data_IF_651140276783
#
_entry.id   IF_651140276783
#
_cell.length_a   1.000
_cell.length_b   1.000
_cell.length_c   1.000
_cell.angle_alpha   90.00
_cell.angle_beta   90.00
_cell.angle_gamma   90.00
#
_symmetry.space_group_name_H-M   'P 1'
#
loop_
_entity.id
_entity.type
_entity.pdbx_description
1 polymer ?
#
# COMPACT_ATOMS: atom_id res chain seq x y z
N UNK A 1 -2.66 15.90 -16.35
CA UNK A 1 -3.43 16.14 -15.11
C UNK A 1 -4.85 15.10 -14.94
N UNK A 2 -5.46 14.70 -16.17
CA UNK A 2 -6.42 13.38 -16.27
C UNK A 2 -5.88 12.10 -15.82
N UNK A 3 -4.59 11.57 -15.96
CA UNK A 3 -3.94 10.94 -15.73
C UNK A 3 -3.78 10.43 -14.47
N UNK A 4 -3.08 11.30 -13.94
CA UNK A 4 -2.48 11.34 -12.38
C UNK A 4 -4.09 11.13 -11.39
N UNK A 5 -4.98 11.90 -11.65
CA UNK A 5 -5.57 11.69 -11.06
C UNK A 5 -6.53 9.83 -10.73
N UNK A 6 -6.34 8.69 -11.85
CA UNK A 6 -6.53 8.02 -11.95
C UNK A 6 -5.87 7.09 -11.36
N UNK A 7 -4.35 7.26 -10.83
CA UNK A 7 -3.40 6.64 -10.65
C UNK A 7 -2.99 6.76 -8.49
N UNK A 8 -3.30 5.87 -7.97
CA UNK A 8 -3.51 6.58 -6.52
C UNK A 8 -1.95 6.09 -6.48
N UNK A 9 -1.17 6.71 -5.42
CA UNK A 9 -0.17 6.74 -4.68
C UNK A 9 0.23 6.69 -3.41
N UNK A 10 0.85 5.51 -2.87
CA UNK A 10 1.03 5.57 -1.61
C UNK A 10 2.72 5.24 -0.57
N UNK A 11 2.88 6.32 0.05
CA UNK A 11 4.39 6.92 -0.16
C UNK A 11 4.79 6.51 1.02
N UNK A 12 6.08 6.00 1.78
CA UNK A 12 6.72 5.52 3.01
C UNK A 12 6.38 6.38 4.16
N UNK A 13 6.49 8.07 3.75
CA UNK A 13 5.84 8.80 5.19
C UNK A 13 4.77 9.67 4.95
N UNK A 14 3.54 8.35 4.63
CA UNK A 14 2.33 8.72 4.98
C UNK A 14 1.81 9.85 4.38
N UNK A 15 2.52 10.60 4.27
CA UNK A 15 1.89 12.38 3.64
C UNK A 15 1.00 12.62 4.01
N UNK A 16 0.32 12.66 4.68
CA UNK A 16 -1.22 13.57 5.34
C UNK A 16 -0.93 14.53 5.84
N UNK A 17 -2.30 15.59 5.35
CA UNK A 17 -2.49 16.50 6.06
C UNK A 17 -2.45 17.12 7.11
N UNK A 18 -1.48 17.22 8.33
CA UNK A 18 -1.26 17.24 9.43
C UNK A 18 -2.26 17.94 10.03
N UNK A 19 -3.00 19.42 9.73
CA UNK A 19 -3.97 20.54 9.95
C UNK A 19 -5.30 20.28 9.95
N UNK A 20 -5.48 18.61 8.93
CA UNK A 20 -7.16 18.20 8.56
C UNK A 20 -7.60 16.82 9.32
N UNK A 21 -8.53 16.74 9.96
CA UNK A 21 -8.94 15.80 10.19
C UNK A 21 -8.92 14.32 9.72
N UNK A 22 -9.04 13.59 9.64
CA UNK A 22 -9.18 12.18 8.40
C UNK A 22 -9.83 12.51 7.66
N UNK A 23 -11.56 12.79 8.09
CA UNK A 23 -12.72 12.74 7.13
C UNK A 23 -11.95 13.94 6.02
N UNK A 24 -11.44 15.21 6.31
CA UNK A 24 -11.09 15.84 5.32
C UNK A 24 -9.83 15.99 4.60
N UNK A 25 -9.02 14.58 5.18
CA UNK A 25 -8.02 14.32 4.30
C UNK A 25 -8.17 13.28 3.48
N UNK A 26 -9.72 12.52 3.70
CA UNK A 26 -10.15 11.79 2.04
C UNK A 26 -11.07 12.61 1.55
N UNK A 27 -12.02 13.48 1.92
CA UNK A 27 -12.71 14.59 0.80
C UNK A 27 -12.17 15.64 0.27
N UNK A 28 -11.28 16.56 0.67
CA UNK A 28 -10.90 17.27 -0.05
C UNK A 28 -10.10 16.99 -1.41
N UNK A 29 -9.33 16.46 -1.92
CA UNK A 29 -9.32 15.57 -3.20
C UNK A 29 -10.46 15.43 -4.07
N UNK A 30 -11.52 14.93 -3.38
CA UNK A 30 -12.47 14.32 -3.82
C UNK A 30 -13.37 15.12 -4.47
N UNK A 31 -13.26 16.82 -4.02
CA UNK A 31 -14.24 17.63 -3.89
C UNK A 31 -13.76 18.31 -4.89
N UNK A 32 -12.58 18.70 -4.75
CA UNK A 32 -11.78 19.97 -5.57
C UNK A 32 -11.56 18.88 -6.87
N UNK A 33 -11.24 17.78 -7.23
CA UNK A 33 -10.32 17.00 -8.71
C UNK A 33 -11.36 16.78 -9.29
N UNK A 34 -12.17 15.88 -8.47
CA UNK A 34 -13.29 14.71 -8.77
C UNK A 34 -14.53 15.64 -9.19
N UNK A 35 -14.99 17.06 -8.29
CA UNK A 35 -16.04 17.53 -8.26
C UNK A 35 -17.42 16.97 -7.50
N UNK A 36 -16.74 16.10 -6.77
CA UNK A 36 -18.32 15.51 -6.13
C UNK A 36 -18.41 16.45 -4.75
N UNK A 37 -19.56 16.54 -4.54
CA UNK A 37 -20.52 16.94 -3.79
C UNK A 37 -20.04 16.70 -2.71
N UNK A 38 -20.34 17.30 -1.18
CA UNK A 38 -19.99 17.32 0.34
C UNK A 38 -20.30 15.75 0.93
N UNK A 39 -21.60 15.67 0.45
CA UNK A 39 -22.27 14.53 1.31
C UNK A 39 -22.05 13.42 0.47
N UNK A 40 -21.64 13.31 -0.39
CA UNK A 40 -21.63 11.95 -1.66
C UNK A 40 -20.01 11.71 -0.86
N UNK A 41 -18.85 12.82 -0.82
CA UNK A 41 -17.46 12.68 -0.96
C UNK A 41 -17.19 11.93 1.01
N UNK A 42 -17.91 12.73 1.67
CA UNK A 42 -18.24 11.65 2.95
C UNK A 42 -18.67 10.70 2.85
N UNK A 43 -19.63 10.58 2.87
CA UNK A 43 -20.14 9.04 2.55
C UNK A 43 -19.09 8.28 2.33
N UNK A 44 -18.39 8.28 0.89
CA UNK A 44 -16.93 7.88 0.68
C UNK A 44 -16.03 7.25 1.67
N UNK A 45 -15.57 8.75 2.20
CA UNK A 45 -14.91 8.69 3.63
C UNK A 45 -15.21 7.88 4.55
N UNK A 46 -16.42 7.87 5.07
CA UNK A 46 -17.09 6.83 6.07
C UNK A 46 -16.81 5.40 5.73
N UNK A 47 -17.07 5.49 4.42
CA UNK A 47 -17.06 3.96 3.72
C UNK A 47 -15.75 3.70 3.99
N UNK A 48 -14.23 4.30 3.50
CA UNK A 48 -12.92 4.13 3.50
C UNK A 48 -12.65 3.89 4.62
N UNK A 49 -12.79 4.69 5.79
CA UNK A 49 -12.22 4.90 7.30
C UNK A 49 -12.93 3.52 7.51
N UNK A 50 -14.26 2.73 7.86
CA UNK A 50 -14.72 1.52 8.09
C UNK A 50 -13.86 0.45 7.61
N UNK A 51 -13.74 0.63 6.04
CA UNK A 51 -12.35 -0.37 5.88
C UNK A 51 -11.78 -1.07 6.20
N UNK A 52 -10.67 0.30 6.43
CA UNK A 52 -9.10 0.34 7.00
C UNK A 52 -9.40 0.53 9.19
N UNK A 53 -10.24 0.44 9.45
CA UNK A 53 -11.06 -0.14 10.92
C UNK A 53 -10.59 1.32 11.28
N UNK A 54 -10.74 1.83 10.80
CA UNK A 54 -10.69 3.64 11.54
C UNK A 54 -12.02 4.61 11.74
N UNK A 55 -13.20 3.85 11.35
CA UNK A 55 -14.45 4.82 11.83
C UNK A 55 -14.24 5.55 12.87
N UNK A 56 -14.02 5.07 14.21
CA UNK A 56 -14.10 5.89 15.43
C UNK A 56 -13.23 7.21 15.87
N UNK A 57 -12.18 6.94 14.91
CA UNK A 57 -11.24 7.88 14.46
C UNK A 57 -11.30 9.01 14.09
N UNK A 58 -12.83 9.20 12.81
CA UNK A 58 -13.11 9.45 12.13
C UNK A 58 -12.30 11.48 11.83
N UNK A 59 -12.58 11.77 13.18
CA UNK A 59 -12.02 13.25 13.71
C UNK A 59 -10.91 13.86 14.42
N UNK A 60 -10.17 12.59 14.44
CA UNK A 60 -8.66 12.59 14.68
C UNK A 60 -8.14 13.31 13.62
N UNK A 61 -6.93 13.94 14.17
CA UNK A 61 -5.80 13.98 13.15
C UNK A 61 -4.62 13.41 13.14
N UNK A 62 -3.87 13.77 12.10
CA UNK A 62 -2.41 12.19 12.02
C UNK A 62 -1.82 12.00 12.82
N UNK A 63 -1.24 13.87 13.81
CA UNK A 63 -0.57 13.33 14.61
C UNK A 63 -1.08 12.69 16.04
N UNK A 64 -2.05 12.12 16.08
CA UNK A 64 -2.61 11.65 17.29
C UNK A 64 -3.05 10.03 16.81
N UNK A 65 -2.72 9.71 15.41
CA UNK A 65 -2.49 8.24 15.14
C UNK A 65 -1.20 7.47 15.22
N UNK A 66 -1.57 6.18 15.50
CA UNK A 66 -0.01 5.21 15.33
C UNK A 66 0.45 5.50 13.51
N UNK A 67 1.90 4.79 13.54
CA UNK A 67 2.33 4.89 12.13
C UNK A 67 1.41 4.28 11.44
N UNK A 68 1.12 2.86 11.86
CA UNK A 68 0.22 1.94 10.63
C UNK A 68 -1.12 2.52 10.52
N UNK A 69 -1.57 3.22 11.50
CA UNK A 69 -2.94 3.91 11.34
C UNK A 69 -3.00 4.99 10.54
N UNK A 70 -2.12 5.63 10.11
CA UNK A 70 -1.72 7.18 9.47
C UNK A 70 -1.27 5.99 8.32
N UNK A 71 -0.78 5.34 8.10
CA UNK A 71 -0.38 4.35 6.80
C UNK A 71 -1.67 3.88 6.04
N UNK A 72 -2.63 3.33 6.80
CA UNK A 72 -4.41 3.13 6.39
C UNK A 72 -4.79 3.56 5.90
N UNK A 73 -4.97 5.35 6.77
CA UNK A 73 -5.53 6.71 5.88
C UNK A 73 -4.44 6.91 4.69
N UNK A 74 -3.77 6.87 4.70
CA UNK A 74 -3.09 6.79 3.43
C UNK A 74 -3.86 6.37 1.98
N UNK A 75 -3.24 4.77 2.69
CA UNK A 75 -4.03 4.17 2.12
C UNK A 75 -5.84 4.04 1.29
N UNK A 76 -6.43 4.69 2.31
CA UNK A 76 -7.58 4.90 2.01
C UNK A 76 -8.19 6.34 1.70
N UNK A 77 -7.20 7.28 1.72
CA UNK A 77 -7.15 8.51 0.64
C UNK A 77 -6.97 8.60 -0.86
N UNK A 78 -5.76 7.42 -0.87
CA UNK A 78 -5.78 7.45 -2.14
C UNK A 78 -6.65 6.69 -3.08
N UNK A 79 -7.23 5.39 -2.23
CA UNK A 79 -8.68 4.70 -2.87
C UNK A 79 -9.88 5.81 -2.58
N UNK A 80 -9.78 6.76 -2.50
CA UNK A 80 -10.86 8.12 -2.13
C UNK A 80 -11.42 8.60 -3.96
N UNK A 81 -10.44 8.35 -4.49
CA UNK A 81 -10.04 8.98 -5.70
C UNK A 81 -10.42 7.79 -6.85
N UNK A 82 -11.00 6.75 -6.05
CA UNK A 82 -11.37 5.60 -7.50
C UNK A 82 -10.53 5.79 -8.48
N UNK A 83 -9.49 5.45 -7.91
CA UNK A 83 -7.86 4.92 -9.04
C UNK A 83 -8.23 3.58 -9.79
N UNK A 84 -7.75 3.69 -10.89
CA UNK A 84 -7.63 2.90 -11.84
C UNK A 84 -5.95 1.54 -11.58
N UNK A 85 -5.27 1.82 -10.67
CA UNK A 85 -3.75 1.48 -10.35
C UNK A 85 -3.79 2.11 -8.80
N UNK A 86 -2.51 1.54 -7.86
CA UNK A 86 -1.99 2.25 -6.99
C UNK A 86 -0.41 1.58 -7.35
N UNK A 87 -0.43 2.61 -6.80
CA UNK A 87 1.49 2.32 -6.14
C UNK A 87 1.89 2.99 -5.34
N UNK A 88 2.90 1.96 -4.24
CA UNK A 88 3.46 1.59 -3.04
C UNK A 88 4.90 2.33 -3.05
N UNK A 89 5.18 2.98 -2.53
CA UNK A 89 6.56 3.51 -2.09
C UNK A 89 6.93 2.36 -1.10
N UNK A 90 7.67 1.57 -0.55
CA UNK A 90 7.81 1.11 1.18
C UNK A 90 6.51 1.68 1.64
N UNK A 91 5.21 0.67 1.79
CA UNK A 91 4.61 0.81 2.39
C UNK A 91 5.11 1.02 4.16
N UNK A 92 5.98 0.06 4.14
CA UNK A 92 5.45 -0.77 5.73
C UNK A 92 7.09 -0.21 6.42
N UNK A 93 8.04 0.26 5.64
CA UNK A 93 9.73 0.73 6.02
C UNK A 93 9.61 1.30 7.41
N UNK A 94 8.61 2.60 7.30
CA UNK A 94 8.42 3.36 8.51
C UNK A 94 7.76 3.13 9.70
N UNK A 95 7.73 1.56 9.82
CA UNK A 95 6.97 1.20 10.63
C UNK A 95 7.18 0.77 11.41
N UNK A 96 6.74 0.01 13.05
CA UNK A 96 7.25 -0.94 14.22
C UNK A 96 6.76 -2.33 13.41
N UNK A 97 7.32 -3.44 13.71
CA UNK A 97 6.79 -4.35 13.25
C UNK A 97 5.47 -5.07 13.55
N UNK A 98 5.16 -4.61 15.15
CA UNK A 98 3.87 -4.78 15.21
C UNK A 98 2.53 -4.17 14.18
N UNK A 99 3.00 -2.81 13.25
CA UNK A 99 2.20 -2.02 12.87
C UNK A 99 2.05 -3.28 11.67
N UNK A 100 3.07 -3.56 10.76
CA UNK A 100 3.27 -3.81 9.54
C UNK A 100 1.98 -4.78 8.90
N UNK A 101 1.79 -5.67 9.81
CA UNK A 101 0.88 -7.16 9.17
C UNK A 101 -0.91 -5.79 8.99
N UNK A 102 -0.99 -4.92 10.14
CA UNK A 102 -2.21 -4.31 9.89
C UNK A 102 -2.23 -3.60 8.47
N UNK A 103 -0.71 -3.31 8.08
CA UNK A 103 -1.43 -2.44 6.62
C UNK A 103 -1.22 -3.79 5.21
N UNK A 104 -0.07 -4.60 5.71
CA UNK A 104 0.25 -5.56 4.28
C UNK A 104 -1.43 -6.33 4.63
N UNK A 105 -2.88 -6.55 5.21
CA UNK A 105 -3.90 -7.53 5.41
C UNK A 105 -4.73 -6.54 4.53
N UNK A 106 -4.56 -4.97 4.29
CA UNK A 106 -5.10 -4.03 3.66
C UNK A 106 -5.09 -4.17 2.52
N UNK A 107 -3.51 -4.48 2.02
CA UNK A 107 -2.70 -4.49 0.98
C UNK A 107 -3.45 -6.18 0.12
N UNK A 108 -3.81 -7.21 0.86
CA UNK A 108 -3.89 -8.30 0.31
C UNK A 108 -5.28 -7.97 0.26
N UNK A 109 -5.72 -7.20 0.85
CA UNK A 109 -7.66 -7.33 0.20
C UNK A 109 -7.62 -6.96 -1.02
N UNK A 110 -6.74 -5.42 -1.27
CA UNK A 110 -7.01 -4.85 -2.20
C UNK A 110 -6.84 -5.80 -3.80
N UNK A 111 -5.56 -6.68 -3.49
CA UNK A 111 -5.28 -7.72 -4.08
C UNK A 111 -6.13 -8.83 -4.51
N UNK A 112 -6.74 -8.98 -3.99
CA UNK A 112 -7.79 -9.62 -3.90
C UNK A 112 -9.16 -9.75 -4.56
N UNK A 113 -9.36 -8.12 -4.51
CA UNK A 113 -10.31 -7.80 -4.86
C UNK A 113 -9.74 -7.26 -6.83
N UNK A 114 -8.86 -7.63 -7.05
CA UNK A 114 -8.24 -7.35 -8.35
C UNK A 114 -7.92 -6.32 -8.46
N UNK A 115 -7.67 -5.20 -7.78
CA UNK A 115 -6.82 -4.09 -7.45
C UNK A 115 -5.44 -3.88 -8.61
N UNK A 116 -5.33 -3.13 -9.32
CA UNK A 116 -4.20 -3.20 -10.45
C UNK A 116 -2.62 -2.53 -9.12
N UNK A 117 -1.83 -3.18 -9.07
CA UNK A 117 -0.74 -2.18 -7.99
C UNK A 117 0.92 -3.07 -8.54
N UNK A 118 1.64 -1.81 -8.56
CA UNK A 118 3.44 -1.99 -8.21
C UNK A 118 3.54 -1.84 -6.83
N UNK A 119 3.85 -2.80 -6.22
CA UNK A 119 4.68 -2.49 -4.36
C UNK A 119 6.27 -2.38 -4.85
N UNK A 120 6.66 -1.31 -4.22
CA UNK A 120 8.04 -1.18 -4.01
C UNK A 120 8.30 -2.28 -2.43
N UNK A 121 8.83 -3.10 -2.06
CA UNK A 121 8.87 -3.81 -0.97
C UNK A 121 10.16 -4.61 -0.81
N UNK A 122 10.41 -4.73 0.55
CA UNK A 122 11.05 -5.72 0.93
C UNK A 122 10.42 -6.97 1.97
N UNK A 123 9.15 -6.73 1.69
CA UNK A 123 8.12 -7.62 2.50
C UNK A 123 7.93 -9.00 1.19
N UNK A 124 8.65 -9.95 1.79
CA UNK A 124 9.16 -11.20 0.66
C UNK A 124 7.68 -12.10 1.05
N UNK A 125 6.85 -12.56 2.14
CA UNK A 125 6.21 -12.78 2.75
C UNK A 125 4.87 -12.07 1.88
N UNK A 126 5.05 -11.14 1.33
CA UNK A 126 3.90 -10.33 1.30
C UNK A 126 3.59 -10.73 -1.04
N UNK A 127 4.93 -10.55 -1.18
CA UNK A 127 5.20 -10.21 -2.52
C UNK A 127 5.05 -11.95 -3.23
N UNK A 128 5.16 -12.91 -2.33
CA UNK A 128 5.13 -14.10 -2.56
C UNK A 128 3.96 -14.80 -2.53
N UNK A 129 3.09 -13.87 -1.61
CA UNK A 129 1.61 -14.50 -1.62
C UNK A 129 0.29 -13.69 -2.67
N UNK A 130 0.70 -12.42 -3.17
CA UNK A 130 -0.14 -11.62 -3.75
C UNK A 130 0.44 -11.00 -4.96
N UNK A 131 1.83 -10.90 -5.43
CA UNK A 131 1.93 -10.49 -6.48
C UNK A 131 2.10 -11.84 -7.52
N UNK A 132 1.60 -11.11 -9.14
CA UNK A 132 1.91 -12.08 -10.18
C UNK A 132 2.95 -12.58 -10.63
N UNK A 133 4.08 -11.02 -10.70
CA UNK A 133 4.73 -10.91 -11.49
C UNK A 133 5.98 -10.09 -10.14
N UNK A 134 7.33 -10.44 -10.27
CA UNK A 134 8.29 -9.83 -9.63
C UNK A 134 9.67 -9.52 -10.74
N UNK A 135 9.50 -7.98 -10.17
CA UNK A 135 10.89 -7.19 -11.09
C UNK A 135 11.85 -6.78 -10.36
N UNK A 136 12.76 -7.87 -9.89
CA UNK A 136 14.23 -7.68 -8.91
C UNK A 136 14.99 -6.68 -9.76
N UNK A 137 15.06 -5.15 -8.92
CA UNK A 137 16.41 -4.70 -9.12
C UNK A 137 17.46 -4.00 -8.37
N UNK A 138 18.77 -3.96 -9.18
CA UNK A 138 20.19 -3.52 -8.31
C UNK A 138 20.59 -2.53 -8.98
N UNK A 139 21.31 -1.75 -8.35
CA UNK A 139 22.21 -0.43 -8.74
C UNK A 139 20.92 0.18 -10.37
N UNK A 140 20.37 0.31 -9.98
CA UNK A 140 19.25 1.16 -10.96
C UNK A 140 19.39 0.45 -12.06
N UNK A 141 19.46 -1.18 -12.34
CA UNK A 141 18.64 -1.61 -13.51
C UNK A 141 17.83 -2.91 -13.14
N UNK A 142 17.37 -2.83 -13.60
CA UNK A 142 16.23 -4.17 -13.68
C UNK A 142 17.48 -5.63 -13.76
N UNK A 143 17.33 -6.29 -13.40
CA UNK A 143 18.14 -7.90 -13.18
C UNK A 143 17.38 -8.86 -13.85
N UNK A 144 16.44 -8.65 -13.04
CA UNK A 144 15.18 -10.06 -13.43
C UNK A 144 14.09 -9.19 -13.74
N UNK A 145 12.75 -10.09 -14.27
CA UNK A 145 11.38 -9.64 -14.40
C UNK A 145 10.81 -10.91 -14.88
N UNK A 146 10.09 -11.40 -13.92
CA UNK A 146 9.96 -13.14 -13.97
C UNK A 146 8.20 -13.00 -12.97
N UNK A 147 7.30 -14.25 -13.60
CA UNK A 147 6.28 -14.61 -12.79
C UNK A 147 7.36 -14.70 -11.40
N UNK A 148 5.92 -14.73 -10.25
CA UNK A 148 6.15 -15.07 -8.92
C UNK A 148 6.71 -16.31 -8.57
N UNK A 149 6.54 -17.01 -9.20
CA UNK A 149 6.13 -18.53 -8.40
C UNK A 149 7.87 -18.99 -8.98
N UNK A 150 8.24 -18.59 -10.18
CA UNK A 150 9.50 -18.38 -10.82
C UNK A 150 10.58 -17.67 -10.46
N UNK A 151 10.29 -16.60 -9.66
CA UNK A 151 11.52 -15.97 -9.09
C UNK A 151 11.20 -16.54 -7.43
N UNK A 152 10.58 -17.26 -6.91
CA UNK A 152 11.14 -17.87 -5.59
C UNK A 152 11.47 -18.99 -5.53
N UNK A 153 10.93 -20.14 -6.97
CA UNK A 153 11.82 -21.29 -6.61
C UNK A 153 13.00 -21.20 -7.25
N UNK A 154 13.06 -20.94 -8.89
CA UNK A 154 14.05 -20.94 -9.32
C UNK A 154 14.76 -20.01 -10.27
N UNK A 155 14.95 -18.58 -9.17
CA UNK A 155 15.31 -17.06 -9.76
C UNK A 155 16.54 -17.08 -11.08
N UNK A 156 16.92 -16.78 -11.99
CA UNK A 156 17.19 -16.84 -13.04
C UNK A 156 18.68 -16.34 -13.25
N UNK A 157 18.55 -15.18 -12.33
CA UNK A 157 19.50 -14.17 -11.72
C UNK A 157 20.68 -14.72 -10.90
N UNK A 158 21.92 -14.53 -11.04
CA UNK A 158 22.64 -14.96 -9.63
C UNK A 158 22.65 -13.77 -8.58
N UNK A 159 21.87 -12.56 -8.87
CA UNK A 159 21.78 -11.70 -7.93
C UNK A 159 20.58 -11.87 -7.31
N UNK A 160 19.51 -12.08 -7.75
CA UNK A 160 17.81 -13.04 -7.26
C UNK A 160 18.26 -14.13 -6.03
N UNK A 161 19.11 -14.94 -6.92
CA UNK A 161 19.88 -16.14 -6.12
C UNK A 161 20.01 -15.82 -4.53
N UNK A 162 20.88 -15.25 -5.10
CA UNK A 162 21.65 -14.77 -3.60
C UNK A 162 21.17 -13.48 -2.65
N UNK A 163 19.96 -13.36 -3.07
CA UNK A 163 19.01 -12.10 -2.31
C UNK A 163 18.41 -13.04 -1.26
N UNK A 164 17.49 -13.62 -2.11
CA UNK A 164 16.59 -15.05 -2.18
C UNK A 164 17.22 -15.82 -0.82
N UNK A 165 18.14 -16.30 -1.29
CA UNK A 165 18.90 -17.46 -0.17
C UNK A 165 19.52 -16.90 1.16
N UNK A 166 19.34 -15.60 1.55
CA UNK A 166 19.37 -14.74 2.88
C UNK A 166 17.94 -14.44 3.75
N UNK A 167 17.06 -14.41 2.10
CA UNK A 167 15.76 -14.47 3.00
C UNK A 167 14.53 -15.39 3.46
N UNK A 168 14.98 -16.01 2.51
CA UNK A 168 14.29 -17.46 2.27
C UNK A 168 14.01 -18.46 4.05
N UNK A 169 15.30 -18.56 4.41
CA UNK A 169 15.54 -19.27 5.69
C UNK A 169 14.62 -18.63 6.91
N UNK A 170 14.05 -17.33 6.99
CA UNK A 170 13.73 -16.22 7.56
C UNK A 170 12.51 -16.69 7.10
N UNK A 171 11.60 -16.79 6.02
CA UNK A 171 9.92 -17.24 5.63
C UNK A 171 10.09 -18.73 5.92
N UNK A 172 10.96 -19.45 6.05
CA UNK A 172 10.49 -21.06 6.47
C UNK A 172 10.62 -21.37 8.09
N UNK A 173 10.42 -20.46 8.59
CA UNK A 173 9.90 -19.94 10.26
C UNK A 173 8.63 -19.69 10.76
N UNK A 174 7.95 -18.72 9.61
CA UNK A 174 6.55 -17.90 10.23
C UNK A 174 5.48 -18.98 9.84
N UNK A 175 5.87 -20.74 8.96
CA UNK A 175 4.70 -21.70 9.19
C UNK A 175 4.54 -22.31 10.28
N UNK A 176 4.18 -21.68 11.58
CA UNK A 176 3.54 -22.61 12.82
C UNK A 176 2.29 -21.74 12.78
#
# INVERSE_FOLDING_TARGET
PKLRSKVGMVFQHFELFPHLDLTRNLTLAQEIVLGRDSATARAKAGALLERVGLSAHAHKHPGQLSGGQQQRVAIARALSMDPMAMLFDEPTSALDPEMVNEVLDVMVELAEEGMTMMVVTHEMGFARRVANRVVFMEDGAIIEDSPTDRFFRDAASPQAQRFLSKILPHLSLIHI
#
